data_IF_877691725005
#
_entry.id   IF_877691725005
#
_cell.length_a   1.000
_cell.length_b   1.000
_cell.length_c   1.000
_cell.angle_alpha   90.00
_cell.angle_beta   90.00
_cell.angle_gamma   90.00
#
_symmetry.space_group_name_H-M   'P 1'
#
loop_
_entity.id
_entity.type
_entity.pdbx_description
1 polymer ?
#
# COMPACT_ATOMS: atom_id res chain seq x y z
N UNK A 1 -36.50 4.73 18.26
CA UNK A 1 -35.70 5.59 17.76
C UNK A 1 -34.58 5.62 17.98
N UNK A 2 -33.59 5.57 18.82
CA UNK A 2 -32.37 5.50 19.21
C UNK A 2 -31.51 4.43 19.38
N UNK A 3 -31.52 3.46 18.91
CA UNK A 3 -31.18 2.51 18.83
C UNK A 3 -30.64 1.85 17.29
N UNK A 4 -31.33 2.44 16.50
CA UNK A 4 -31.49 1.76 15.30
C UNK A 4 -30.20 3.30 14.34
N UNK A 5 -30.34 4.06 15.30
CA UNK A 5 -29.51 5.29 14.75
C UNK A 5 -27.35 4.81 15.33
N UNK A 6 -27.64 4.44 16.07
CA UNK A 6 -26.25 3.64 16.50
C UNK A 6 -26.09 2.54 15.98
N UNK A 7 -26.73 1.68 15.03
CA UNK A 7 -26.64 0.18 14.54
C UNK A 7 -25.43 0.57 13.07
N UNK A 8 -26.42 1.73 12.24
CA UNK A 8 -26.43 2.36 11.59
C UNK A 8 -24.77 2.39 11.44
N UNK A 9 -24.73 3.92 12.59
CA UNK A 9 -23.06 4.57 12.44
C UNK A 9 -21.91 3.49 12.97
N UNK A 10 -22.36 2.61 13.76
CA UNK A 10 -21.01 1.45 13.72
C UNK A 10 -21.04 0.37 12.83
N UNK A 11 -22.25 0.40 11.85
CA UNK A 11 -21.55 -0.27 10.48
C UNK A 11 -20.91 0.21 9.58
N UNK A 12 -20.78 1.98 9.60
CA UNK A 12 -20.24 2.49 8.41
C UNK A 12 -18.79 2.38 8.61
N UNK A 13 -18.16 1.81 10.21
CA UNK A 13 -16.43 2.54 10.82
C UNK A 13 -15.64 0.74 10.48
N UNK A 14 -16.63 -0.13 9.52
CA UNK A 14 -15.83 -1.27 9.31
C UNK A 14 -15.83 -1.62 7.97
N UNK A 15 -15.51 -0.22 7.15
CA UNK A 15 -15.20 -0.77 5.81
C UNK A 15 -13.55 -0.39 5.71
N UNK A 16 -12.87 -1.59 5.17
CA UNK A 16 -11.68 -1.62 4.92
C UNK A 16 -10.80 -0.12 3.94
N UNK A 17 -10.48 0.63 4.63
CA UNK A 17 -10.35 1.80 3.63
C UNK A 17 -8.93 2.14 2.61
N UNK A 18 -9.63 1.83 1.60
CA UNK A 18 -8.77 1.54 0.28
C UNK A 18 -8.19 2.72 0.36
N UNK A 19 -6.47 2.71 0.20
CA UNK A 19 -5.62 3.57 -0.43
C UNK A 19 -5.36 3.71 -1.35
N UNK A 20 -4.82 5.46 -1.65
CA UNK A 20 -4.83 5.49 -3.02
C UNK A 20 -3.45 6.21 -2.91
N UNK A 21 -2.61 6.48 -4.21
CA UNK A 21 -1.77 7.03 -4.35
C UNK A 21 -1.46 6.95 -5.96
N UNK A 22 -0.78 8.51 -6.47
CA UNK A 22 -0.04 8.28 -7.98
C UNK A 22 1.34 8.93 -7.69
N UNK A 23 2.16 8.68 -8.37
CA UNK A 23 3.52 8.86 -8.91
C UNK A 23 3.96 10.20 -10.20
N UNK A 24 4.12 10.91 -9.65
CA UNK A 24 4.21 11.95 -10.83
C UNK A 24 6.13 12.33 -10.89
N UNK A 25 6.54 12.59 -12.10
CA UNK A 25 7.57 13.06 -12.83
C UNK A 25 7.96 14.22 -12.64
N UNK A 26 8.61 15.43 -12.10
CA UNK A 26 8.73 16.23 -12.55
C UNK A 26 10.38 16.97 -12.65
N UNK A 27 10.86 16.75 -13.77
CA UNK A 27 12.02 16.63 -14.07
C UNK A 27 12.41 15.53 -13.70
N UNK A 28 13.91 15.97 -12.60
CA UNK A 28 14.81 14.44 -12.25
C UNK A 28 13.75 14.15 -10.87
N UNK A 29 13.20 14.69 -10.31
CA UNK A 29 12.35 14.33 -9.28
C UNK A 29 10.97 13.89 -9.23
N UNK A 30 10.77 12.75 -8.48
CA UNK A 30 10.21 12.08 -7.87
C UNK A 30 8.52 12.37 -6.54
N UNK A 31 7.59 12.77 -7.44
CA UNK A 31 6.63 13.07 -5.92
C UNK A 31 5.57 12.19 -6.25
N UNK A 32 4.73 11.56 -5.17
CA UNK A 32 3.90 10.93 -4.46
C UNK A 32 2.69 11.87 -3.75
N UNK A 33 1.39 11.97 -4.41
CA UNK A 33 0.01 12.85 -3.82
C UNK A 33 -0.63 11.43 -3.81
N UNK A 34 -1.24 10.92 -2.66
CA UNK A 34 -2.66 10.91 -1.37
C UNK A 34 -3.68 11.11 -1.86
N UNK A 35 -4.19 9.72 -2.28
CA UNK A 35 -6.14 9.99 -2.17
C UNK A 35 -6.17 10.76 -3.49
N UNK A 36 -5.50 10.87 -4.54
CA UNK A 36 -5.78 11.25 -6.20
C UNK A 36 -5.21 10.23 -7.08
N UNK A 37 -6.28 9.81 -7.72
CA UNK A 37 -5.95 8.74 -9.02
C UNK A 37 -6.60 9.37 -10.45
N UNK A 38 -5.59 9.65 -10.84
CA UNK A 38 -5.77 10.42 -12.49
C UNK A 38 -4.36 9.79 -13.29
N UNK A 39 -4.41 10.04 -14.85
CA UNK A 39 -3.98 9.51 -16.18
C UNK A 39 -2.92 10.64 -16.23
N UNK A 40 -2.88 11.22 -15.62
CA UNK A 40 -1.82 12.89 -15.95
C UNK A 40 -0.44 12.23 -15.19
N UNK A 41 -0.65 11.15 -14.37
CA UNK A 41 0.65 10.85 -13.32
C UNK A 41 1.30 9.87 -14.03
N UNK A 42 2.71 9.03 -13.90
CA UNK A 42 3.37 8.23 -14.38
C UNK A 42 2.47 6.70 -14.46
N UNK A 43 2.46 6.95 -12.87
CA UNK A 43 1.83 5.60 -12.35
C UNK A 43 0.69 6.01 -11.21
N UNK A 44 -0.27 5.29 -11.48
CA UNK A 44 -1.44 5.75 -10.09
C UNK A 44 -2.00 4.08 -9.94
N UNK A 45 -2.07 3.85 -8.45
CA UNK A 45 -2.44 2.47 -7.72
C UNK A 45 -3.47 2.96 -6.28
N UNK A 46 -4.11 1.51 -5.89
CA UNK A 46 -5.26 1.84 -5.41
C UNK A 46 -4.95 0.20 -4.00
N UNK A 47 -4.89 0.43 -2.87
CA UNK A 47 -4.53 -0.48 -2.07
C UNK A 47 -5.37 -0.84 -0.83
N UNK A 48 -6.03 -2.14 -1.60
CA UNK A 48 -7.29 -2.42 0.19
C UNK A 48 -6.40 -3.78 1.06
N UNK A 49 -6.38 -3.76 2.37
CA UNK A 49 -5.76 -4.14 2.86
C UNK A 49 -7.12 -5.52 3.79
N UNK A 50 -7.65 -5.95 3.45
CA UNK A 50 -8.77 -6.96 3.81
C UNK A 50 -7.80 -8.13 4.32
N UNK A 51 -6.52 -7.88 5.04
CA UNK A 51 -5.82 -9.13 5.03
C UNK A 51 -6.45 -9.98 6.97
N UNK A 52 -6.93 -9.44 7.21
CA UNK A 52 -7.76 -9.73 8.45
C UNK A 52 -9.05 -9.89 7.99
N UNK A 53 -9.79 -9.65 7.93
CA UNK A 53 -11.52 -9.72 7.22
C UNK A 53 -10.99 -11.52 5.99
N UNK A 54 -10.13 -11.27 4.92
CA UNK A 54 -10.75 -12.66 3.67
C UNK A 54 -9.08 -12.96 4.13
N UNK A 55 -8.44 -12.66 4.66
CA UNK A 55 -6.95 -13.58 4.44
C UNK A 55 -5.60 -12.69 3.07
N UNK A 56 -6.37 -11.89 2.76
CA UNK A 56 -5.88 -11.23 1.48
C UNK A 56 -5.91 -9.82 1.33
N UNK A 57 -4.63 -8.79 1.14
CA UNK A 57 -4.64 -7.81 0.52
C UNK A 57 -4.85 -7.28 -1.46
N UNK A 58 -5.65 -6.77 -1.95
CA UNK A 58 -5.60 -6.49 -3.28
C UNK A 58 -4.89 -4.89 -3.20
N UNK A 59 -3.92 -4.99 -4.21
CA UNK A 59 -3.39 -3.70 -5.10
C UNK A 59 -3.37 -3.74 -6.74
N UNK A 60 -4.44 -2.57 -7.08
CA UNK A 60 -4.25 -2.45 -8.43
C UNK A 60 -3.37 -0.95 -8.88
N UNK A 61 -2.55 -1.75 -9.90
CA UNK A 61 -1.44 -0.59 -10.32
C UNK A 61 -1.79 -0.11 -11.87
N UNK A 62 -1.82 0.54 -12.32
CA UNK A 62 -1.38 1.36 -13.76
C UNK A 62 -0.12 2.31 -13.82
N UNK A 63 -0.32 2.23 -15.33
CA UNK A 63 0.64 3.04 -16.00
C UNK A 63 0.21 4.00 -16.78
N UNK A 64 0.75 4.85 -17.29
CA UNK A 64 0.51 5.78 -17.93
C UNK A 64 1.21 5.63 -19.88
N UNK A 65 0.90 5.27 -20.71
CA UNK A 65 1.79 4.61 -21.97
C UNK A 65 2.80 5.98 -22.80
N UNK A 66 2.23 7.53 -22.59
CA UNK A 66 2.99 8.42 -22.53
C UNK A 66 4.06 8.90 -21.96
N UNK A 67 4.70 8.19 -20.73
CA UNK A 67 6.29 7.98 -20.52
C UNK A 67 7.08 6.82 -20.81
N UNK A 68 7.92 6.72 -20.35
CA UNK A 68 9.25 6.52 -20.73
C UNK A 68 8.82 4.90 -19.67
N UNK A 69 9.41 3.62 -20.34
CA UNK A 69 9.28 2.19 -20.14
C UNK A 69 10.03 2.37 -18.67
N UNK A 70 11.51 2.84 -18.70
CA UNK A 70 11.67 3.03 -17.34
C UNK A 70 11.20 3.66 -16.49
N UNK A 71 11.08 4.94 -16.87
CA UNK A 71 9.76 5.81 -15.71
C UNK A 71 8.71 4.91 -14.91
N UNK A 72 7.70 4.28 -16.38
CA UNK A 72 6.93 3.65 -15.83
C UNK A 72 6.96 2.24 -14.62
N UNK A 73 8.53 1.57 -14.92
CA UNK A 73 8.84 0.63 -14.25
C UNK A 73 9.18 0.91 -12.51
N UNK A 74 9.68 2.43 -12.85
CA UNK A 74 10.44 2.83 -11.81
C UNK A 74 8.81 3.15 -10.86
N UNK A 75 7.96 4.22 -11.27
CA UNK A 75 6.55 4.83 -10.70
C UNK A 75 6.18 3.62 -10.29
N UNK A 76 5.87 2.56 -11.14
CA UNK A 76 5.23 1.44 -10.80
C UNK A 76 5.38 0.93 -9.23
N UNK A 77 6.70 0.76 -9.04
CA UNK A 77 7.39 0.31 -7.49
C UNK A 77 7.29 1.13 -6.63
N UNK A 78 7.24 2.40 -6.79
CA UNK A 78 7.76 3.68 -5.74
C UNK A 78 5.88 3.79 -5.36
N UNK A 79 5.21 3.72 -6.34
CA UNK A 79 3.62 3.78 -5.36
C UNK A 79 2.99 2.55 -5.33
N UNK A 80 3.60 1.51 -5.80
CA UNK A 80 3.58 0.19 -4.64
C UNK A 80 4.17 0.07 -3.41
N UNK A 81 5.51 0.59 -3.72
CA UNK A 81 6.26 0.78 -2.05
C UNK A 81 5.71 1.90 -1.14
N UNK A 82 4.84 3.05 -1.67
CA UNK A 82 4.57 3.93 -0.44
C UNK A 82 3.11 3.15 -0.18
N UNK A 83 2.64 2.56 -0.80
CA UNK A 83 1.20 1.87 -0.19
C UNK A 83 1.35 0.96 0.90
N UNK A 84 2.35 0.20 0.27
CA UNK A 84 2.54 -1.07 0.88
C UNK A 84 3.69 -1.21 1.46
N UNK A 85 4.30 -0.32 2.09
CA UNK A 85 5.70 -0.43 3.17
C UNK A 85 5.29 -0.76 4.21
N UNK A 86 3.98 -0.97 4.79
CA UNK A 86 3.99 -1.67 6.40
C UNK A 86 3.65 -2.90 5.76
N UNK A 87 3.28 -3.68 4.96
CA UNK A 87 2.96 -4.93 5.05
C UNK A 87 4.58 -5.28 4.16
N UNK A 88 4.87 -4.64 3.34
CA UNK A 88 6.23 -5.53 3.21
C UNK A 88 7.27 -5.13 4.54
N UNK A 89 7.26 -4.05 5.39
CA UNK A 89 7.79 -4.26 6.52
C UNK A 89 7.44 -5.72 7.47
N UNK A 90 6.33 -5.86 7.64
CA UNK A 90 6.03 -7.17 8.43
C UNK A 90 6.39 -8.44 7.34
N UNK A 91 6.28 -8.62 6.03
CA UNK A 91 6.36 -9.44 5.61
C UNK A 91 8.20 -10.02 5.90
N UNK A 92 8.80 -8.84 5.77
CA UNK A 92 10.25 -8.91 6.18
C UNK A 92 10.66 -9.63 7.58
N UNK A 93 10.03 -8.78 8.73
CA UNK A 93 10.44 -9.03 9.59
C UNK A 93 10.04 -10.81 10.20
N UNK A 94 8.50 -11.36 9.59
CA UNK A 94 8.32 -12.53 9.77
C UNK A 94 9.15 -13.65 8.58
N UNK A 95 9.43 -13.62 7.46
CA UNK A 95 10.37 -14.55 6.84
C UNK A 95 11.35 -13.53 6.99
N UNK A 96 12.47 -13.20 7.38
CA UNK A 96 13.40 -12.71 8.03
C UNK A 96 14.32 -14.31 8.60
N UNK A 97 13.23 -14.42 9.56
CA UNK A 97 14.33 -15.36 10.72
C UNK A 97 14.00 -16.80 9.98
N UNK A 98 13.19 -17.07 9.28
CA UNK A 98 12.84 -18.58 8.36
C UNK A 98 14.06 -18.91 7.30
N UNK A 99 14.27 -17.44 6.80
CA UNK A 99 14.55 -17.24 5.32
C UNK A 99 16.35 -17.24 5.91
N UNK A 100 16.54 -16.44 6.56
CA UNK A 100 18.32 -16.31 6.66
C UNK A 100 19.14 -16.80 8.45
N UNK A 101 18.44 -17.24 8.83
CA UNK A 101 18.25 -18.76 10.11
C UNK A 101 19.72 -17.94 11.01
N UNK A 102 18.87 -17.47 11.69
CA UNK A 102 19.88 -16.95 12.60
C UNK A 102 19.78 -18.05 13.89
N UNK A 103 20.84 -18.96 13.87
CA UNK A 103 20.90 -20.16 15.11
C UNK A 103 21.31 -19.47 16.52
N UNK A 104 21.24 -18.34 16.66
CA UNK A 104 21.84 -17.70 18.12
C UNK A 104 22.30 -16.39 18.33
N UNK A 105 20.94 -15.74 18.94
CA UNK A 105 21.07 -14.26 19.11
C UNK A 105 19.91 -14.24 20.09
N UNK A 106 20.10 -13.74 21.59
CA UNK A 106 19.34 -13.58 22.16
C UNK A 106 18.39 -12.27 22.17
N UNK A 107 17.46 -12.08 22.14
CA UNK A 107 15.82 -11.01 21.70
C UNK A 107 16.18 -10.55 23.15
N UNK A 108 16.46 -8.99 22.65
CA UNK A 108 16.78 -7.81 23.67
C UNK A 108 15.24 -6.40 23.51
N UNK A 109 14.39 -6.65 24.15
CA UNK A 109 13.01 -6.31 23.70
C UNK A 109 13.60 -4.52 24.15
N UNK A 110 13.53 -3.41 23.07
CA UNK A 110 13.67 -2.24 23.22
C UNK A 110 11.69 -1.48 23.40
#
# INVERSE_FOLDING_TARGET
MRIVLVVCLVALAAYAEAKMACAYKQGDEWKIAEGVVTNEAVAFAMYSDTTTEDGWSSLELHTEGEFSNSDQAYAAGLVEGYLTAYRIGQTYLNTKTDMMGDFGGEWDPL
#
